data_IF_196284756641
#
_entry.id   IF_196284756641
#
_cell.length_a   1.000
_cell.length_b   1.000
_cell.length_c   1.000
_cell.angle_alpha   90.00
_cell.angle_beta   90.00
_cell.angle_gamma   90.00
#
_symmetry.space_group_name_H-M   'P 1'
#
loop_
_entity.id
_entity.type
_entity.pdbx_description
1 polymer ?
#
# COMPACT_ATOMS: atom_id res chain seq x y z
N UNK A 1 13.15 -25.25 0.63
CA UNK A 1 11.98 -24.27 0.27
C UNK A 1 13.21 -23.66 -0.84
N UNK A 2 12.69 -23.65 -1.98
CA UNK A 2 13.59 -23.18 -2.86
C UNK A 2 13.06 -21.99 -3.60
N UNK A 3 14.26 -21.19 -3.67
CA UNK A 3 13.65 -19.22 -4.12
C UNK A 3 14.48 -19.56 -5.66
N UNK A 4 13.50 -19.13 -6.66
CA UNK A 4 13.75 -18.85 -8.02
C UNK A 4 13.53 -17.59 -8.36
N UNK A 5 14.19 -16.93 -9.68
CA UNK A 5 14.52 -15.67 -10.32
C UNK A 5 13.58 -15.90 -10.90
N UNK A 6 12.42 -14.80 -11.30
CA UNK A 6 11.51 -14.39 -11.95
C UNK A 6 11.95 -14.09 -13.44
N UNK A 7 12.66 -14.58 -14.37
CA UNK A 7 12.96 -14.48 -15.72
C UNK A 7 12.44 -13.46 -16.44
N UNK A 8 10.83 -12.99 -16.75
CA UNK A 8 10.19 -12.36 -17.58
C UNK A 8 10.25 -11.11 -16.29
N UNK A 9 10.70 -10.88 -15.07
CA UNK A 9 10.94 -9.77 -14.68
C UNK A 9 12.64 -9.10 -14.85
N UNK A 10 13.08 -10.02 -15.24
CA UNK A 10 14.62 -9.31 -15.45
C UNK A 10 14.70 -9.34 -17.14
N UNK A 11 15.26 -7.44 -16.98
CA UNK A 11 16.07 -6.98 -18.06
C UNK A 11 17.29 -7.62 -18.62
N UNK A 12 18.16 -7.49 -17.88
CA UNK A 12 19.33 -8.19 -18.05
C UNK A 12 20.34 -8.67 -16.46
N UNK A 13 21.24 -9.67 -16.50
CA UNK A 13 21.71 -10.02 -15.87
C UNK A 13 23.48 -9.83 -15.84
N UNK A 14 24.46 -8.83 -15.52
CA UNK A 14 25.80 -9.44 -15.07
C UNK A 14 26.31 -9.44 -14.22
N UNK A 15 26.97 -10.24 -15.43
CA UNK A 15 28.39 -10.85 -13.72
C UNK A 15 29.33 -10.62 -14.10
N UNK A 16 29.91 -9.71 -13.28
CA UNK A 16 31.42 -9.25 -12.42
C UNK A 16 32.67 -10.42 -12.12
N UNK A 17 33.43 -10.96 -13.11
CA UNK A 17 34.45 -12.10 -12.56
C UNK A 17 35.29 -11.31 -11.54
N UNK A 18 35.73 -10.36 -12.04
CA UNK A 18 36.67 -9.49 -11.14
C UNK A 18 36.11 -9.00 -9.43
N UNK A 19 34.83 -8.40 -9.11
CA UNK A 19 34.71 -8.38 -7.92
C UNK A 19 33.72 -9.66 -7.54
N UNK A 20 33.18 -10.71 -8.48
CA UNK A 20 32.32 -11.69 -8.34
C UNK A 20 30.87 -11.22 -7.81
N UNK A 21 30.20 -10.39 -8.06
CA UNK A 21 29.26 -9.56 -8.17
C UNK A 21 28.48 -10.42 -9.01
N UNK A 22 26.55 -10.00 -9.11
CA UNK A 22 25.72 -10.83 -9.95
C UNK A 22 25.10 -9.35 -9.62
N UNK A 23 25.05 -8.56 -10.61
CA UNK A 23 23.86 -7.67 -10.85
C UNK A 23 22.63 -7.93 -11.84
N UNK A 24 21.31 -7.49 -10.93
CA UNK A 24 20.55 -8.27 -11.83
C UNK A 24 19.35 -6.75 -12.36
N UNK A 25 19.61 -6.59 -13.39
CA UNK A 25 18.41 -5.34 -13.42
C UNK A 25 17.25 -5.44 -14.00
N UNK A 26 15.87 -5.11 -13.31
CA UNK A 26 14.39 -5.70 -12.86
C UNK A 26 14.08 -4.97 -14.71
N UNK A 27 13.13 -5.65 -15.52
CA UNK A 27 12.64 -4.86 -16.67
C UNK A 27 11.45 -3.57 -16.23
N UNK A 28 10.98 -3.78 -14.86
CA UNK A 28 9.78 -2.59 -14.36
C UNK A 28 10.36 -2.17 -13.25
N UNK A 29 10.67 -1.21 -13.27
CA UNK A 29 10.78 -0.42 -12.09
C UNK A 29 9.86 -0.39 -11.20
N UNK A 30 9.80 -1.25 -10.08
CA UNK A 30 8.78 -0.93 -8.61
C UNK A 30 8.33 0.42 -8.79
N UNK A 31 7.08 0.66 -9.01
CA UNK A 31 6.85 2.02 -8.87
C UNK A 31 6.15 1.63 -7.09
N UNK A 32 6.87 2.41 -6.50
CA UNK A 32 6.42 2.35 -5.03
C UNK A 32 5.41 3.75 -4.51
N UNK A 33 4.27 3.21 -4.10
CA UNK A 33 3.43 4.71 -3.43
C UNK A 33 4.04 4.31 -2.26
N UNK A 34 4.30 5.75 -1.64
CA UNK A 34 4.75 6.08 0.04
C UNK A 34 3.38 6.15 0.95
N UNK A 35 3.15 5.77 1.31
CA UNK A 35 1.85 5.75 2.21
C UNK A 35 1.80 7.13 2.89
N UNK A 36 2.68 7.97 3.51
CA UNK A 36 3.02 9.37 3.71
C UNK A 36 2.03 10.17 2.71
N UNK A 37 2.53 10.01 1.23
CA UNK A 37 1.82 10.72 0.43
C UNK A 37 0.51 10.87 0.32
N UNK A 38 -0.17 10.10 0.56
CA UNK A 38 -1.84 9.63 0.86
C UNK A 38 -2.00 11.11 1.82
N UNK A 39 -2.31 11.99 0.99
CA UNK A 39 -2.76 13.75 1.50
C UNK A 39 -4.86 12.91 2.20
N UNK A 40 -4.80 12.46 3.32
CA UNK A 40 -5.84 11.72 3.26
C UNK A 40 -7.21 12.67 3.65
N UNK A 41 -6.94 13.88 4.19
CA UNK A 41 -7.59 15.41 4.59
C UNK A 41 -7.83 15.69 2.99
N UNK A 42 -6.43 15.64 2.00
CA UNK A 42 -7.79 16.43 0.87
C UNK A 42 -8.70 15.27 0.18
N UNK A 43 -8.37 14.10 0.52
CA UNK A 43 -9.40 12.99 -0.64
C UNK A 43 -11.02 13.34 0.46
N UNK A 44 -11.56 13.24 1.22
CA UNK A 44 -12.12 13.63 2.02
C UNK A 44 -13.07 14.86 1.74
N UNK A 45 -11.95 15.59 0.38
CA UNK A 45 -13.08 17.04 -0.04
C UNK A 45 -13.17 16.60 -1.26
N UNK A 46 -13.18 16.20 -2.10
CA UNK A 46 -12.86 15.33 -3.44
C UNK A 46 -14.88 15.01 -3.41
N UNK A 47 -15.34 15.43 -4.74
CA UNK A 47 -16.34 14.65 -5.15
C UNK A 47 -16.33 12.97 -4.96
N UNK A 48 -17.40 12.38 -4.52
CA UNK A 48 -17.74 10.89 -4.09
C UNK A 48 -16.97 10.55 -2.97
N UNK A 49 -16.07 11.20 -2.02
CA UNK A 49 -15.86 10.85 -0.85
C UNK A 49 -17.55 11.22 -0.04
N UNK A 50 -17.28 11.00 1.05
CA UNK A 50 -18.22 10.96 2.08
C UNK A 50 -17.92 12.12 2.56
N UNK A 51 -19.20 13.24 3.62
CA UNK A 51 -18.42 14.13 4.05
C UNK A 51 -17.67 14.63 5.49
N UNK A 52 -17.84 12.65 6.05
CA UNK A 52 -16.75 13.03 7.04
C UNK A 52 -15.43 12.89 6.35
N UNK A 53 -15.00 12.96 7.91
CA UNK A 53 -13.06 13.31 7.52
C UNK A 53 -12.71 11.77 7.68
N UNK A 54 -11.88 11.73 6.92
CA UNK A 54 -11.00 9.94 6.32
C UNK A 54 -10.14 10.29 8.10
N UNK A 55 -10.33 9.35 9.35
CA UNK A 55 -9.90 9.16 10.12
C UNK A 55 -8.20 8.57 10.32
N UNK A 56 -8.40 6.93 9.71
CA UNK A 56 -7.31 6.40 9.21
C UNK A 56 -7.32 5.40 8.27
N UNK A 57 -6.21 4.81 7.87
CA UNK A 57 -5.96 4.07 6.70
C UNK A 57 -5.65 2.95 7.77
N UNK A 58 -6.73 1.77 6.83
CA UNK A 58 -6.27 0.31 6.83
C UNK A 58 -5.44 -0.18 6.17
N UNK A 59 -4.65 -0.99 5.93
CA UNK A 59 -3.61 -2.01 5.08
C UNK A 59 -4.03 -3.19 5.52
N UNK A 60 -4.05 -4.10 4.38
CA UNK A 60 -5.04 -5.22 4.82
C UNK A 60 -5.23 -6.01 6.04
N UNK A 61 -6.34 -5.17 6.67
CA UNK A 61 -7.27 -5.27 7.81
C UNK A 61 -6.79 -4.55 9.04
N UNK A 62 -5.12 -4.39 8.76
CA UNK A 62 -4.82 -3.46 9.97
C UNK A 62 -5.23 -2.36 9.91
N UNK A 63 -5.22 -1.20 11.07
CA UNK A 63 -5.25 0.29 10.94
C UNK A 63 -3.45 0.60 11.12
N UNK A 64 -2.94 1.75 10.37
CA UNK A 64 -1.92 2.11 9.99
C UNK A 64 -2.07 3.49 10.64
N UNK A 65 -1.03 3.23 11.88
CA UNK A 65 -0.14 4.56 12.64
C UNK A 65 0.12 5.73 11.72
N UNK A 66 0.35 6.90 12.37
CA UNK A 66 1.19 7.84 11.23
C UNK A 66 2.14 7.33 10.91
N UNK A 67 3.39 6.73 12.39
CA UNK A 67 4.78 6.54 12.00
C UNK A 67 4.89 5.28 11.28
N UNK A 68 4.35 4.03 11.19
CA UNK A 68 3.98 3.17 9.71
C UNK A 68 3.84 3.66 8.84
N UNK A 69 2.61 4.95 8.32
CA UNK A 69 2.44 5.67 7.10
C UNK A 69 3.59 6.31 6.53
N UNK A 70 4.73 7.15 7.29
CA UNK A 70 5.86 7.71 6.93
C UNK A 70 6.55 6.10 6.32
N UNK A 71 6.90 5.37 7.02
CA UNK A 71 8.16 4.25 6.72
C UNK A 71 7.69 3.63 6.07
N UNK A 72 6.34 3.13 5.16
CA UNK A 72 5.19 1.95 4.58
C UNK A 72 5.48 2.33 3.17
N UNK A 73 6.15 1.68 2.21
CA UNK A 73 5.95 1.77 0.71
C UNK A 73 5.15 0.62 0.24
N UNK A 74 4.07 0.49 -0.44
CA UNK A 74 3.24 -0.19 -1.11
C UNK A 74 3.87 -0.47 -2.49
N UNK A 75 4.05 -1.64 -3.31
CA UNK A 75 4.39 -1.59 -4.85
C UNK A 75 3.09 -1.16 -5.30
N UNK A 76 2.90 -0.80 -6.19
CA UNK A 76 1.32 0.06 -6.89
C UNK A 76 1.02 -1.52 -7.65
N UNK A 77 1.37 -2.28 -8.14
CA UNK A 77 1.29 -3.58 -8.86
C UNK A 77 0.58 -4.41 -7.73
N UNK A 78 0.83 -4.63 -6.53
CA UNK A 78 0.52 -5.38 -5.36
C UNK A 78 -0.98 -5.02 -4.64
N UNK A 79 -1.04 -4.07 -5.34
CA UNK A 79 -2.69 -3.18 -4.86
C UNK A 79 -3.60 -3.90 -5.38
N UNK A 80 -4.39 -4.52 -4.78
CA UNK A 80 -6.09 -5.64 -5.40
C UNK A 80 -7.00 -4.66 -5.00
N UNK A 81 -7.22 -3.76 -4.19
CA UNK A 81 -8.36 -2.76 -3.82
C UNK A 81 -7.92 -1.63 -3.14
N UNK A 82 -8.92 -0.75 -3.60
CA UNK A 82 -8.73 0.91 -2.56
C UNK A 82 -10.13 0.95 -2.51
N UNK A 83 -10.67 1.16 -1.05
CA UNK A 83 -11.93 1.55 -0.79
C UNK A 83 -12.09 2.29 0.34
N UNK A 84 -13.08 3.43 0.36
CA UNK A 84 -13.80 4.26 1.68
C UNK A 84 -14.93 3.45 2.16
N UNK A 85 -14.17 2.98 3.47
CA UNK A 85 -14.83 2.42 4.41
C UNK A 85 -15.41 3.95 5.25
N UNK A 86 -17.20 3.92 5.16
CA UNK A 86 -17.87 4.97 6.23
C UNK A 86 -18.14 4.38 7.42
N UNK A 87 -18.11 5.60 7.85
CA UNK A 87 -18.26 4.91 9.63
C UNK A 87 -19.97 4.04 9.84
N UNK A 88 -20.63 4.23 8.70
CA UNK A 88 -21.61 3.19 8.79
C UNK A 88 -21.27 1.97 8.82
N UNK A 89 -20.92 2.11 8.02
CA UNK A 89 -19.92 0.26 7.46
C UNK A 89 -19.18 -0.14 8.39
N UNK A 90 -18.60 0.66 9.42
CA UNK A 90 -17.49 0.13 10.54
C UNK A 90 -18.01 -0.02 11.61
N UNK A 91 -19.06 1.02 12.17
CA UNK A 91 -20.18 0.89 13.45
C UNK A 91 -20.92 -0.61 13.55
N UNK A 92 -20.64 -1.56 12.91
CA UNK A 92 -20.84 -2.63 12.46
C UNK A 92 -20.12 -3.74 12.81
N UNK A 93 -19.11 -3.37 12.99
CA UNK A 93 -17.39 -3.95 12.69
C UNK A 93 -16.80 -4.11 14.35
N UNK A 94 -16.10 -5.35 14.89
CA UNK A 94 -15.93 -4.85 16.39
C UNK A 94 -14.72 -4.03 16.19
N UNK A 95 -13.79 -3.71 15.46
CA UNK A 95 -12.36 -3.22 15.35
C UNK A 95 -12.54 -1.79 15.66
N UNK A 96 -13.53 -1.10 15.05
CA UNK A 96 -13.97 0.69 15.12
C UNK A 96 -15.26 1.33 15.44
N UNK A 97 -15.94 0.45 16.20
CA UNK A 97 -17.24 1.32 16.83
C UNK A 97 -16.83 2.83 17.71
N UNK A 98 -15.55 2.98 18.03
CA UNK A 98 -15.43 4.07 18.77
C UNK A 98 -15.14 5.09 17.78
N UNK A 99 -14.15 4.80 16.57
CA UNK A 99 -14.02 6.21 15.60
C UNK A 99 -15.36 6.92 14.91
N UNK A 100 -14.60 8.15 14.84
CA UNK A 100 -15.55 9.40 14.43
C UNK A 100 -14.80 9.79 12.84
N UNK A 101 -15.64 8.76 11.97
CA UNK A 101 -14.82 9.25 10.73
C UNK A 101 -14.92 8.06 9.40
N UNK A 102 -14.33 8.37 8.80
CA UNK A 102 -14.07 7.23 7.31
C UNK A 102 -12.90 6.67 7.63
N UNK A 103 -13.13 5.21 7.20
CA UNK A 103 -11.59 4.94 7.14
C UNK A 103 -10.95 4.46 5.52
N UNK A 104 -9.63 4.95 5.23
CA UNK A 104 -9.04 4.40 3.81
C UNK A 104 -8.96 2.94 4.27
N UNK A 105 -9.23 1.87 3.33
CA UNK A 105 -8.94 0.24 2.80
C UNK A 105 -8.04 0.66 1.64
N UNK A 106 -6.87 -0.37 1.98
CA UNK A 106 -6.17 -0.61 0.92
C UNK A 106 -5.73 -1.87 1.61
N UNK A 107 -5.68 -3.08 0.22
CA UNK A 107 -5.52 -4.65 0.34
C UNK A 107 -4.47 -4.82 -0.69
N UNK A 108 -3.25 -5.44 -0.53
CA UNK A 108 -2.32 -6.06 -1.24
C UNK A 108 -2.84 -7.40 -1.82
N UNK A 109 -2.01 -8.14 -3.13
CA UNK A 109 -1.21 -9.18 -2.91
C UNK A 109 -0.82 -9.70 -1.93
N UNK A 110 -1.40 -10.99 -1.06
CA UNK A 110 -0.59 -11.79 -0.61
C UNK A 110 0.71 -12.73 -0.67
#
# INVERSE_FOLDING_TARGET
>A
MNVYLDKENIKKITVNKNSKLVEIQSVLEPKYLLLAELNLDSLSKRPGFGKNKIESLILNGEIVSDEQMKNTKIEISAITNIQLLTQEQMNNSINCRMAIGDFFLINTKQ
#
